data_IF_667362313055
#
_entry.id   IF_667362313055
#
_cell.length_a   1.000
_cell.length_b   1.000
_cell.length_c   1.000
_cell.angle_alpha   90.00
_cell.angle_beta   90.00
_cell.angle_gamma   90.00
#
_symmetry.space_group_name_H-M   'P 1'
#
loop_
_entity.id
_entity.type
_entity.pdbx_description
1 polymer ?
#
# COMPACT_ATOMS: atom_id res chain seq x y z
N UNK A 1 80.46 -20.74 59.63
CA UNK A 1 79.58 -21.12 58.79
C UNK A 1 78.25 -20.34 58.24
N UNK A 2 78.39 -19.24 59.47
CA UNK A 2 76.66 -18.87 59.21
C UNK A 2 76.75 -17.49 58.11
N UNK A 3 77.69 -17.40 57.68
CA UNK A 3 77.51 -15.91 56.20
C UNK A 3 77.25 -16.83 54.94
N UNK A 4 77.47 -18.07 54.66
CA UNK A 4 76.86 -18.63 53.24
C UNK A 4 75.88 -19.03 53.52
N UNK A 5 74.98 -19.75 54.22
CA UNK A 5 73.46 -20.21 54.79
C UNK A 5 72.33 -18.95 54.56
N UNK A 6 73.36 -17.62 55.12
CA UNK A 6 72.26 -16.37 55.02
C UNK A 6 72.49 -16.12 53.51
N UNK A 7 73.44 -15.97 52.65
CA UNK A 7 73.63 -15.38 51.48
C UNK A 7 72.67 -16.22 50.60
N UNK A 8 72.57 -17.98 50.70
CA UNK A 8 72.09 -18.56 50.04
C UNK A 8 70.37 -18.51 50.35
N UNK A 9 70.09 -18.18 51.50
CA UNK A 9 68.40 -18.27 51.70
C UNK A 9 68.02 -16.80 51.05
N UNK A 10 68.66 -15.56 51.21
CA UNK A 10 68.43 -14.32 50.38
C UNK A 10 68.49 -14.65 48.69
N UNK A 11 69.13 -15.95 48.12
CA UNK A 11 69.02 -15.82 46.54
C UNK A 11 67.89 -16.61 46.05
N UNK A 12 67.34 -17.76 47.27
CA UNK A 12 66.29 -18.59 47.09
C UNK A 12 65.36 -17.61 47.34
N UNK A 13 64.98 -17.16 48.30
CA UNK A 13 63.98 -15.79 48.52
C UNK A 13 63.73 -14.89 46.66
N UNK A 14 65.20 -14.21 46.60
CA UNK A 14 64.93 -13.32 45.13
C UNK A 14 64.21 -14.67 43.98
N UNK A 15 65.07 -15.83 44.34
CA UNK A 15 64.63 -16.73 42.95
C UNK A 15 62.86 -17.17 43.09
N UNK A 16 62.24 -17.51 43.77
CA UNK A 16 61.16 -17.57 44.59
C UNK A 16 60.39 -15.89 44.00
N UNK A 17 60.19 -14.85 44.52
CA UNK A 17 60.02 -13.96 44.14
C UNK A 17 59.38 -13.78 42.51
N UNK A 18 60.92 -13.60 41.48
CA UNK A 18 60.85 -13.64 40.26
C UNK A 18 60.19 -14.90 39.33
N UNK A 19 59.87 -16.04 40.42
CA UNK A 19 59.10 -17.04 39.56
C UNK A 19 57.69 -16.82 39.99
N UNK A 20 57.59 -15.97 41.07
CA UNK A 20 56.31 -15.71 41.18
C UNK A 20 55.51 -14.66 40.38
N UNK A 21 56.26 -13.91 40.01
CA UNK A 21 56.55 -12.09 39.50
C UNK A 21 55.86 -13.01 37.88
N UNK A 22 57.20 -13.67 37.17
CA UNK A 22 56.81 -14.06 36.26
C UNK A 22 55.37 -15.08 35.94
N UNK A 23 55.27 -16.06 36.91
CA UNK A 23 54.15 -16.63 36.73
C UNK A 23 52.58 -15.81 37.01
N UNK A 24 52.85 -14.82 37.40
CA UNK A 24 51.74 -13.63 37.60
C UNK A 24 51.51 -13.11 35.97
N UNK A 25 53.05 -12.88 35.71
CA UNK A 25 52.46 -12.42 34.34
C UNK A 25 52.34 -13.04 33.28
N UNK A 26 52.89 -13.99 33.33
CA UNK A 26 52.74 -15.35 32.04
C UNK A 26 50.94 -14.98 31.97
N UNK A 27 50.50 -15.26 33.15
CA UNK A 27 49.16 -15.60 33.60
C UNK A 27 48.07 -14.63 33.40
N UNK A 28 48.72 -13.23 33.16
CA UNK A 28 47.94 -11.77 32.93
C UNK A 28 48.36 -11.66 31.33
N UNK A 29 49.33 -11.81 30.76
CA UNK A 29 49.10 -12.39 29.30
C UNK A 29 48.29 -13.18 28.54
N UNK A 30 48.12 -14.45 29.47
CA UNK A 30 47.67 -15.03 28.97
C UNK A 30 45.63 -14.83 28.87
N UNK A 31 45.33 -14.18 30.04
CA UNK A 31 44.11 -13.40 30.46
C UNK A 31 44.01 -12.67 29.18
N UNK A 32 44.89 -11.61 28.43
CA UNK A 32 44.67 -10.77 27.42
C UNK A 32 44.80 -11.50 26.35
N UNK A 33 45.53 -12.18 26.28
CA UNK A 33 45.10 -12.93 25.01
C UNK A 33 43.86 -13.35 24.50
N UNK A 34 43.23 -14.36 25.73
CA UNK A 34 41.55 -14.50 25.93
C UNK A 34 41.04 -13.70 25.62
N UNK A 35 40.71 -12.17 26.22
CA UNK A 35 40.04 -11.44 25.55
C UNK A 35 40.47 -10.58 24.52
N UNK A 36 41.67 -10.34 24.04
CA UNK A 36 41.53 -9.94 22.62
C UNK A 36 41.28 -11.36 21.41
N UNK A 37 41.51 -12.00 21.78
CA UNK A 37 40.69 -13.44 20.79
C UNK A 37 38.95 -13.51 20.75
N UNK A 38 38.59 -13.47 21.64
CA UNK A 38 36.83 -13.05 22.46
C UNK A 38 36.09 -11.65 21.41
N UNK A 39 37.30 -10.62 21.83
CA UNK A 39 36.60 -9.30 20.74
C UNK A 39 37.48 -9.57 19.59
N UNK A 40 38.04 -10.22 19.12
CA UNK A 40 38.18 -10.38 17.89
C UNK A 40 37.21 -11.51 16.94
N UNK A 41 36.43 -12.59 17.72
CA UNK A 41 35.57 -13.52 17.65
C UNK A 41 34.08 -12.63 17.35
N UNK A 42 33.77 -11.46 17.58
CA UNK A 42 32.54 -10.48 18.46
C UNK A 42 32.94 -9.54 17.46
N UNK A 43 34.17 -9.27 17.01
CA UNK A 43 34.12 -8.02 15.71
C UNK A 43 33.57 -8.64 14.57
N UNK A 44 34.09 -9.99 14.46
CA UNK A 44 33.80 -10.33 13.12
C UNK A 44 32.16 -10.79 13.00
N UNK A 45 31.77 -11.45 13.90
CA UNK A 45 30.57 -12.16 13.74
C UNK A 45 29.98 -10.59 13.77
N UNK A 46 29.96 -9.71 14.20
CA UNK A 46 29.66 -7.73 13.74
C UNK A 46 29.49 -7.53 12.47
N UNK A 47 30.70 -8.07 12.41
CA UNK A 47 30.67 -7.30 10.49
C UNK A 47 30.32 -8.55 10.00
N UNK A 48 29.84 -9.85 10.07
CA UNK A 48 29.18 -10.04 9.09
C UNK A 48 27.83 -10.24 9.00
N UNK A 49 27.37 -9.67 10.26
CA UNK A 49 25.93 -9.50 10.15
C UNK A 49 25.64 -7.93 9.44
N UNK A 50 26.51 -7.45 9.73
CA UNK A 50 26.10 -5.70 9.34
C UNK A 50 26.51 -6.07 7.55
N UNK A 51 27.38 -7.15 7.00
CA UNK A 51 27.32 -7.18 5.47
C UNK A 51 26.30 -7.76 4.96
N UNK A 52 25.34 -8.84 5.78
CA UNK A 52 24.26 -9.28 5.63
C UNK A 52 23.74 -8.62 5.55
N UNK A 53 22.93 -7.74 6.57
CA UNK A 53 22.26 -6.36 6.45
C UNK A 53 22.09 -5.29 5.33
N UNK A 54 23.50 -5.51 4.49
CA UNK A 54 23.64 -4.12 3.59
C UNK A 54 23.05 -5.06 2.23
N UNK A 55 23.70 -6.40 2.07
CA UNK A 55 22.94 -6.84 0.83
C UNK A 55 21.61 -7.07 1.02
N UNK A 56 20.58 -7.24 2.26
CA UNK A 56 19.32 -7.24 2.33
C UNK A 56 18.91 -6.06 1.65
N UNK A 57 19.37 -5.08 2.38
CA UNK A 57 19.01 -3.88 2.22
C UNK A 57 19.30 -3.08 0.46
N UNK A 58 20.13 -3.41 -0.07
CA UNK A 58 20.33 -3.55 -1.74
C UNK A 58 19.37 -4.18 -2.53
N UNK A 59 19.00 -5.40 -2.04
CA UNK A 59 18.18 -6.14 -3.10
C UNK A 59 16.51 -5.47 -2.35
N UNK A 60 16.52 -5.16 -1.20
CA UNK A 60 14.99 -4.30 -1.17
C UNK A 60 14.95 -3.24 -1.74
N UNK A 61 15.69 -2.59 -1.71
CA UNK A 61 15.64 -1.44 -2.83
C UNK A 61 15.97 -1.58 -4.22
N UNK A 62 16.45 -2.66 -4.92
CA UNK A 62 16.32 -3.06 -6.09
C UNK A 62 14.54 -3.30 -6.46
N UNK A 63 14.11 -4.02 -5.26
CA UNK A 63 12.72 -4.28 -5.36
C UNK A 63 11.68 -3.50 -5.59
N UNK A 64 12.18 -2.88 -4.88
CA UNK A 64 11.41 -1.66 -5.14
C UNK A 64 11.75 -0.12 -5.91
N UNK A 65 12.75 -0.01 -6.46
CA UNK A 65 12.81 0.61 -7.91
C UNK A 65 11.83 -0.20 -8.99
N UNK A 66 12.28 -1.32 -8.93
CA UNK A 66 11.19 -2.32 -9.88
C UNK A 66 9.81 -1.74 -9.93
N UNK A 67 9.45 -1.78 -8.85
CA UNK A 67 8.06 -1.79 -8.61
C UNK A 67 7.64 -0.34 -8.64
N UNK A 68 8.51 0.90 -8.36
CA UNK A 68 8.32 2.20 -8.78
C UNK A 68 8.53 2.19 -10.39
N UNK A 69 9.11 1.70 -11.16
CA UNK A 69 9.27 1.95 -12.43
C UNK A 69 8.30 0.97 -13.34
N UNK A 70 7.39 0.15 -12.94
CA UNK A 70 6.39 -0.59 -13.04
C UNK A 70 5.29 0.37 -12.59
N UNK A 71 4.95 0.83 -11.68
CA UNK A 71 3.81 2.21 -11.20
C UNK A 71 4.27 3.22 -12.26
N UNK A 72 5.34 3.85 -12.41
CA UNK A 72 5.80 5.29 -13.62
C UNK A 72 4.80 4.82 -14.91
N UNK A 73 5.37 3.60 -15.25
CA UNK A 73 4.65 3.11 -16.84
C UNK A 73 3.42 2.35 -16.44
N UNK A 74 2.84 2.41 -15.36
CA UNK A 74 1.16 2.38 -15.26
C UNK A 74 0.72 3.69 -15.67
N UNK A 75 0.96 4.51 -14.82
CA UNK A 75 0.87 5.98 -14.79
C UNK A 75 0.83 6.60 -16.29
N UNK A 76 1.81 6.47 -16.84
CA UNK A 76 1.84 7.09 -18.44
C UNK A 76 1.13 5.96 -19.10
N UNK A 77 0.72 4.74 -19.04
CA UNK A 77 -0.18 4.14 -19.70
C UNK A 77 -1.62 4.64 -19.06
N UNK A 78 -1.89 4.83 -18.22
CA UNK A 78 -3.39 5.63 -17.69
C UNK A 78 -3.58 6.69 -18.54
N UNK A 79 -2.89 7.56 -18.20
CA UNK A 79 -2.59 8.82 -18.99
C UNK A 79 -2.67 8.98 -20.40
N UNK A 80 -1.85 8.05 -21.11
CA UNK A 80 -2.45 7.65 -22.38
C UNK A 80 -3.84 7.23 -22.76
N UNK A 81 -4.36 6.08 -22.08
CA UNK A 81 -5.33 6.09 -21.93
C UNK A 81 -6.44 6.72 -21.79
N UNK A 82 -6.36 7.91 -20.69
CA UNK A 82 -7.37 8.86 -20.80
C UNK A 82 -7.22 10.09 -22.04
N UNK A 83 -6.19 10.20 -22.34
CA UNK A 83 -6.04 11.25 -23.35
C UNK A 83 -6.56 10.25 -24.62
N UNK A 84 -6.72 9.32 -25.16
CA UNK A 84 -7.02 8.31 -26.12
C UNK A 84 -8.63 8.53 -25.64
N UNK A 85 -8.59 8.46 -24.61
CA UNK A 85 -10.41 8.40 -24.25
C UNK A 85 -11.31 9.84 -24.76
N UNK A 86 -10.16 10.79 -24.03
CA UNK A 86 -11.02 12.13 -24.35
C UNK A 86 -10.88 12.52 -25.70
N UNK A 87 -10.01 12.19 -26.64
CA UNK A 87 -9.51 12.55 -27.96
C UNK A 87 -10.67 11.20 -28.29
N UNK A 88 -11.61 10.20 -28.40
CA UNK A 88 -12.31 9.72 -28.90
C UNK A 88 -13.74 10.26 -28.39
N UNK A 89 -13.92 11.15 -27.10
CA UNK A 89 -14.77 11.66 -26.60
C UNK A 89 -15.36 12.79 -27.44
N UNK A 90 -14.63 13.39 -27.79
CA UNK A 90 -14.32 14.60 -28.41
C UNK A 90 -14.60 14.27 -30.42
N UNK A 91 -14.05 13.26 -30.79
CA UNK A 91 -14.08 12.46 -32.13
C UNK A 91 -15.43 11.65 -32.26
N UNK A 92 -16.08 11.75 -31.42
CA UNK A 92 -17.32 10.78 -32.00
C UNK A 92 -18.66 12.08 -31.86
N UNK A 93 -18.80 12.26 -33.10
CA UNK A 93 -20.09 13.05 -33.57
C UNK A 93 -21.44 12.50 -32.36
N UNK A 94 -21.67 13.47 -32.34
CA UNK A 94 -22.82 13.42 -31.04
C UNK A 94 -23.94 12.00 -31.73
N UNK A 95 -23.91 11.27 -31.45
CA UNK A 95 -24.80 10.13 -30.84
C UNK A 95 -25.78 10.92 -30.66
N UNK A 96 -27.15 10.75 -31.01
CA UNK A 96 -28.41 11.57 -30.76
C UNK A 96 -29.17 11.09 -29.58
N UNK A 97 -28.64 11.77 -28.72
CA UNK A 97 -29.08 11.89 -27.55
C UNK A 97 -30.50 10.67 -26.93
N UNK A 98 -29.74 9.42 -26.46
CA UNK A 98 -30.48 8.33 -25.96
C UNK A 98 -31.16 8.91 -24.96
N UNK A 99 -32.75 9.12 -25.20
CA UNK A 99 -33.95 9.55 -24.13
C UNK A 99 -34.15 9.42 -23.07
N UNK A 100 -32.91 8.70 -22.12
CA UNK A 100 -32.74 8.85 -20.21
C UNK A 100 -31.43 9.44 -20.06
N UNK A 101 -31.61 11.10 -20.74
CA UNK A 101 -30.54 11.81 -19.58
C UNK A 101 -31.30 11.88 -18.01
N UNK A 102 -30.79 11.95 -16.75
CA UNK A 102 -31.66 12.06 -15.94
C UNK A 102 -32.10 13.47 -16.25
N UNK A 103 -33.42 13.88 -15.91
CA UNK A 103 -33.82 15.38 -15.94
C UNK A 103 -33.81 16.55 -14.82
N UNK A 104 -32.54 15.64 -14.02
CA UNK A 104 -31.99 16.38 -12.74
C UNK A 104 -30.83 15.65 -12.75
N UNK A 105 -29.55 16.64 -12.86
CA UNK A 105 -28.16 16.54 -13.05
C UNK A 105 -27.89 15.64 -11.35
N UNK A 106 -27.15 15.05 -11.47
CA UNK A 106 -26.13 14.23 -10.65
C UNK A 106 -25.58 15.37 -9.34
N UNK A 107 -24.89 16.36 -9.94
CA UNK A 107 -24.36 17.99 -9.25
C UNK A 107 -25.40 18.42 -8.28
N UNK A 108 -26.95 17.70 -8.55
CA UNK A 108 -28.27 18.35 -7.52
C UNK A 108 -28.54 17.61 -6.41
N UNK A 109 -27.88 16.56 -7.18
CA UNK A 109 -28.37 15.41 -5.53
C UNK A 109 -27.46 15.36 -4.63
N UNK A 110 -27.19 16.27 -3.80
CA UNK A 110 -26.23 16.09 -2.65
C UNK A 110 -27.09 15.45 -1.56
N UNK A 111 -26.70 14.46 -0.84
CA UNK A 111 -27.38 13.52 0.14
C UNK A 111 -28.51 12.99 -0.03
N UNK A 112 -28.99 12.76 -1.13
CA UNK A 112 -29.88 11.36 -2.12
C UNK A 112 -29.88 10.81 -2.66
N UNK A 113 -28.71 10.46 -2.69
CA UNK A 113 -27.82 9.12 -3.82
C UNK A 113 -28.34 8.09 -3.06
N UNK A 114 -28.92 6.75 -3.52
CA UNK A 114 -28.99 5.83 -2.94
C UNK A 114 -27.79 5.28 -2.47
N UNK A 115 -27.38 4.18 -1.33
CA UNK A 115 -26.57 3.42 -1.52
C UNK A 115 -26.29 2.65 -2.31
N UNK A 116 -25.21 2.01 -3.33
CA UNK A 116 -24.67 1.17 -3.55
C UNK A 116 -24.82 -0.17 -3.52
N UNK A 117 -24.37 -0.44 -2.17
CA UNK A 117 -24.63 -1.29 -1.14
C UNK A 117 -24.64 -0.89 0.15
N UNK A 118 -25.60 -2.21 0.84
CA UNK A 118 -25.24 -2.09 2.02
C UNK A 118 -24.19 -2.56 2.63
N UNK A 119 -23.21 -1.58 3.46
CA UNK A 119 -22.28 -1.98 3.94
C UNK A 119 -21.44 -0.73 5.18
N UNK A 120 -20.35 -1.41 5.51
CA UNK A 120 -19.95 -0.02 6.19
C UNK A 120 -18.70 0.42 5.57
N UNK A 121 -18.40 2.02 5.54
CA UNK A 121 -17.24 2.97 5.11
C UNK A 121 -16.21 2.34 5.70
N UNK A 122 -15.34 1.27 4.62
CA UNK A 122 -14.12 0.85 5.21
C UNK A 122 -12.46 1.87 5.22
N UNK A 123 -12.83 2.47 4.15
CA UNK A 123 -11.94 3.44 3.29
C UNK A 123 -12.66 4.71 2.99
N UNK A 124 -11.84 6.03 3.53
CA UNK A 124 -12.64 7.36 2.99
C UNK A 124 -11.71 7.77 1.99
N UNK A 125 -12.56 9.46 1.21
CA UNK A 125 -11.86 9.79 0.51
C UNK A 125 -10.75 10.44 0.97
N UNK A 126 -10.32 11.14 0.22
CA UNK A 126 -9.02 11.99 0.47
C UNK A 126 -7.43 11.47 1.29
N UNK A 127 -7.25 12.29 2.07
CA UNK A 127 -5.78 11.86 2.20
C UNK A 127 -6.10 11.09 3.61
N UNK A 128 -5.34 9.99 3.31
CA UNK A 128 -5.00 8.65 4.56
C UNK A 128 -3.95 8.61 5.03
N UNK A 129 -3.49 8.33 6.36
CA UNK A 129 -2.12 8.14 7.11
C UNK A 129 -2.52 6.42 7.00
N UNK A 130 -1.14 5.58 6.86
CA UNK A 130 -1.57 3.97 7.60
C UNK A 130 -0.65 4.43 8.58
N UNK A 131 -1.57 3.62 9.43
CA UNK A 131 -0.93 3.55 10.48
C UNK A 131 0.22 3.03 11.13
N UNK A 132 0.31 1.69 9.82
CA UNK A 132 1.40 0.67 10.46
C UNK A 132 2.48 1.23 9.80
N UNK A 133 2.53 1.79 8.43
CA UNK A 133 3.26 2.48 7.73
C UNK A 133 4.15 3.97 8.00
N UNK A 134 3.06 4.83 8.55
CA UNK A 134 3.31 6.23 8.40
C UNK A 134 3.35 6.90 6.86
N UNK A 135 2.71 6.58 5.93
CA UNK A 135 2.62 6.76 4.66
C UNK A 135 1.55 7.49 4.84
N UNK A 136 1.15 8.07 3.77
CA UNK A 136 0.32 8.66 3.22
C UNK A 136 -0.44 8.36 1.71
N UNK A 137 -1.50 7.81 1.84
CA UNK A 137 -2.20 7.81 0.78
C UNK A 137 -3.30 8.66 0.25
N UNK A 138 -3.83 8.67 -0.85
CA UNK A 138 -5.11 9.89 -1.25
C UNK A 138 -5.81 8.82 -1.98
N UNK A 139 -6.98 8.55 -1.51
CA UNK A 139 -7.93 7.97 -2.26
C UNK A 139 -8.90 9.18 -2.60
N UNK A 140 -9.46 8.96 -4.45
CA UNK A 140 -10.68 9.22 -4.91
C UNK A 140 -11.67 9.07 -4.41
N UNK A 141 -12.01 8.22 -3.94
CA UNK A 141 -13.06 7.34 -3.66
C UNK A 141 -13.57 6.94 -2.36
N UNK A 142 -14.28 5.87 -1.89
CA UNK A 142 -14.64 5.26 -0.62
C UNK A 142 -14.37 3.93 -0.62
N UNK A 143 -14.05 3.26 -0.35
CA UNK A 143 -14.53 1.50 -0.13
C UNK A 143 -15.52 1.42 1.03
N UNK A 144 -16.51 0.58 0.47
CA UNK A 144 -17.73 -0.03 1.23
C UNK A 144 -17.08 -1.57 1.29
N UNK A 145 -17.24 -1.46 2.82
CA UNK A 145 -16.74 -2.85 3.32
C UNK A 145 -18.23 -4.29 3.14
N UNK A 146 -18.47 -4.67 2.26
CA UNK A 146 -19.49 -5.60 2.26
C UNK A 146 -19.15 -7.47 1.64
N UNK A 147 -20.35 -8.11 1.82
CA UNK A 147 -19.64 -9.67 1.69
C UNK A 147 -20.31 -9.68 -0.52
N UNK A 148 -18.43 -10.36 -0.82
CA UNK A 148 -18.44 -10.87 -1.97
C UNK A 148 -19.49 -11.43 -2.31
N UNK A 149 -19.99 -10.94 -4.02
CA UNK A 149 -21.39 -11.73 -4.46
C UNK A 149 -22.14 -10.96 -3.87
N UNK A 150 -22.55 -9.80 -3.41
CA UNK A 150 -23.81 -8.92 -2.88
C UNK A 150 -24.03 -7.83 -4.06
N UNK A 151 -24.95 -7.64 -4.62
CA UNK A 151 -25.45 -7.22 -5.81
C UNK A 151 -25.07 -5.61 -5.34
N UNK A 152 -24.42 -4.73 -6.58
CA UNK A 152 -23.94 -3.52 -6.60
C UNK A 152 -24.57 -2.55 -7.63
N UNK A 153 -25.73 -1.68 -6.99
CA UNK A 153 -26.58 -0.64 -7.83
C UNK A 153 -26.09 0.94 -8.08
N UNK A 154 -26.39 0.88 -9.52
CA UNK A 154 -25.92 2.13 -9.92
C UNK A 154 -26.98 3.19 -8.83
N UNK A 155 -25.96 4.55 -8.52
CA UNK A 155 -26.90 5.44 -7.74
C UNK A 155 -27.21 6.55 -8.11
N UNK A 156 -27.53 6.91 -9.67
CA UNK A 156 -28.04 7.36 -10.56
C UNK A 156 -28.33 7.33 -11.74
N UNK A 157 -29.27 7.27 -12.27
CA UNK A 157 -29.63 6.83 -13.91
C UNK A 157 -28.64 7.72 -14.64
N UNK A 158 -27.99 6.73 -16.01
CA UNK A 158 -27.08 7.47 -16.68
C UNK A 158 -26.70 6.24 -17.87
N UNK A 159 -25.65 6.29 -18.80
CA UNK A 159 -25.21 5.40 -19.75
C UNK A 159 -23.80 4.82 -19.24
N UNK A 160 -23.65 3.29 -19.37
CA UNK A 160 -22.57 2.69 -18.94
C UNK A 160 -21.29 2.93 -20.12
N UNK A 161 -20.39 3.85 -19.57
CA UNK A 161 -19.06 4.12 -21.05
C UNK A 161 -17.98 3.28 -20.60
N UNK A 162 -17.58 2.19 -19.92
CA UNK A 162 -17.28 1.49 -19.31
C UNK A 162 -17.43 0.08 -18.70
N UNK A 163 -17.34 -1.40 -18.92
CA UNK A 163 -17.88 -2.08 -18.70
C UNK A 163 -16.94 -2.97 -18.67
N UNK A 164 -15.71 -3.62 -17.42
CA UNK A 164 -14.60 -4.66 -17.78
C UNK A 164 -13.45 -4.42 -16.69
N UNK A 165 -12.57 -5.20 -16.83
CA UNK A 165 -11.33 -5.34 -16.07
C UNK A 165 -10.43 -4.04 -16.27
N UNK A 166 -10.32 -3.43 -15.12
CA UNK A 166 -9.33 -1.94 -15.17
C UNK A 166 -8.37 -2.44 -14.16
N UNK A 167 -7.18 -2.34 -14.11
CA UNK A 167 -6.14 -2.64 -13.58
C UNK A 167 -5.94 -1.68 -12.15
N UNK A 168 -5.77 -2.34 -11.14
CA UNK A 168 -5.89 -1.63 -9.77
C UNK A 168 -7.10 -1.72 -9.15
N UNK A 169 -8.16 -1.34 -10.03
CA UNK A 169 -9.90 -1.77 -9.72
C UNK A 169 -10.59 -3.26 -9.89
N UNK A 170 -9.80 -4.18 -10.24
CA UNK A 170 -10.20 -5.61 -10.78
C UNK A 170 -11.27 -4.91 -11.94
N UNK A 171 -12.39 -5.84 -11.54
CA UNK A 171 -13.48 -5.78 -13.00
C UNK A 171 -14.34 -4.21 -12.17
N UNK A 172 -14.54 -3.11 -13.36
CA UNK A 172 -14.93 -1.59 -12.85
C UNK A 172 -16.11 -2.08 -13.83
N UNK A 173 -17.39 -0.76 -13.51
CA UNK A 173 -17.93 -0.26 -14.20
C UNK A 173 -18.03 1.33 -13.75
N UNK A 174 -17.97 2.02 -14.87
CA UNK A 174 -18.13 3.29 -14.87
C UNK A 174 -19.37 3.57 -15.93
N UNK A 175 -19.90 5.08 -15.36
CA UNK A 175 -21.32 5.44 -15.52
C UNK A 175 -21.33 6.74 -15.97
N UNK A 176 -21.60 7.23 -17.08
CA UNK A 176 -21.62 8.78 -17.14
C UNK A 176 -23.50 9.12 -17.23
N UNK A 177 -23.46 9.91 -16.14
CA UNK A 177 -24.69 10.93 -15.94
C UNK A 177 -25.06 12.02 -16.80
N UNK A 178 -24.22 12.55 -17.71
CA UNK A 178 -24.12 13.60 -18.14
C UNK A 178 -23.88 14.73 -17.54
N UNK A 179 -23.61 15.48 -18.44
CA UNK A 179 -23.14 16.75 -17.67
C UNK A 179 -21.79 16.96 -16.95
N UNK A 180 -20.74 16.48 -17.15
CA UNK A 180 -19.57 16.10 -17.08
C UNK A 180 -19.35 15.38 -15.38
N UNK A 181 -20.77 14.22 -15.30
CA UNK A 181 -20.93 13.52 -14.07
C UNK A 181 -20.58 12.32 -14.08
N UNK A 182 -19.77 11.22 -13.28
CA UNK A 182 -19.34 10.03 -13.53
C UNK A 182 -19.47 9.49 -12.28
N UNK A 183 -20.01 7.90 -12.22
CA UNK A 183 -20.12 7.21 -11.27
C UNK A 183 -19.10 6.11 -11.54
N UNK A 184 -18.03 5.61 -10.46
CA UNK A 184 -17.21 4.10 -10.93
C UNK A 184 -17.57 3.85 -9.65
N UNK A 185 -17.91 2.24 -9.94
CA UNK A 185 -18.19 1.32 -9.03
C UNK A 185 -16.65 -0.27 -9.27
N UNK A 186 -15.90 0.24 -8.59
CA UNK A 186 -14.49 -0.89 -8.58
C UNK A 186 -14.59 -1.97 -7.73
N UNK A 187 -13.36 -2.94 -7.60
CA UNK A 187 -13.54 -4.35 -6.63
C UNK A 187 -14.84 -5.15 -7.36
N UNK A 188 -15.32 -4.94 -8.60
CA UNK A 188 -16.57 -6.29 -8.70
C UNK A 188 -15.58 -7.45 -8.79
N UNK A 189 -16.21 -8.70 -8.60
CA UNK A 189 -16.24 -9.55 -9.10
C UNK A 189 -16.58 -9.96 -10.43
N UNK A 190 -18.25 -9.19 -10.68
CA UNK A 190 -18.56 -9.83 -11.94
C UNK A 190 -19.37 -8.72 -12.60
N UNK A 191 -18.86 -7.77 -13.26
CA UNK A 191 -20.20 -7.17 -14.40
C UNK A 191 -21.21 -7.50 -15.16
N UNK A 192 -22.49 -6.99 -14.52
CA UNK A 192 -23.53 -7.44 -14.65
C UNK A 192 -24.21 -6.09 -15.90
N UNK A 193 -23.44 -5.45 -16.38
CA UNK A 193 -24.08 -4.41 -17.26
C UNK A 193 -22.43 -4.61 -18.83
N UNK A 194 -23.83 -4.04 -19.73
CA UNK A 194 -22.67 -3.80 -21.00
C UNK A 194 -22.38 -2.19 -21.29
N UNK A 195 -21.01 -1.99 -21.94
CA UNK A 195 -20.83 -0.76 -22.67
C UNK A 195 -22.01 -0.06 -23.65
N UNK A 196 -22.60 1.25 -23.37
CA UNK A 196 -23.73 1.67 -23.86
C UNK A 196 -25.07 1.28 -23.21
N UNK A 197 -25.23 0.22 -22.65
CA UNK A 197 -26.08 0.36 -21.78
C UNK A 197 -26.70 1.31 -21.06
N UNK A 198 -28.23 1.84 -21.11
CA UNK A 198 -28.74 2.83 -19.81
C UNK A 198 -28.77 1.96 -18.80
N UNK A 199 -28.84 2.49 -17.69
CA UNK A 199 -29.25 2.22 -16.47
C UNK A 199 -29.78 3.11 -15.67
N UNK A 200 -30.70 2.83 -14.72
CA UNK A 200 -31.54 3.28 -13.55
C UNK A 200 -30.73 3.44 -12.27
N UNK A 201 -31.05 4.72 -11.55
CA UNK A 201 -31.09 4.23 -10.13
C UNK A 201 -31.41 3.04 -9.52
N UNK A 202 -30.59 2.20 -8.81
CA UNK A 202 -30.96 1.03 -8.27
C UNK A 202 -30.90 -0.40 -9.58
N UNK A 203 -30.68 0.29 -10.53
CA UNK A 203 -30.34 -1.01 -11.60
C UNK A 203 -28.64 -1.73 -10.72
N UNK A 204 -29.18 -3.33 -10.98
CA UNK A 204 -27.49 -4.32 -10.63
C UNK A 204 -26.72 -3.87 -11.80
N UNK A 205 -25.49 -3.39 -11.26
CA UNK A 205 -24.31 -3.22 -12.12
C UNK A 205 -23.17 -3.86 -12.57
N UNK A 206 -23.16 -4.80 -11.37
CA UNK A 206 -22.33 -5.63 -10.64
C UNK A 206 -22.45 -6.39 -9.25
N UNK A 207 -21.52 -7.40 -8.72
CA UNK A 207 -21.50 -8.02 -8.06
C UNK A 207 -20.12 -7.74 -7.15
N UNK A 208 -20.01 -7.40 -5.72
CA UNK A 208 -19.03 -7.06 -4.78
C UNK A 208 -17.90 -8.29 -5.12
N UNK A 209 -16.82 -7.82 -5.32
CA UNK A 209 -15.38 -8.57 -5.20
C UNK A 209 -14.81 -8.29 -4.25
N UNK A 210 -13.37 -9.02 -4.26
CA UNK A 210 -11.83 -8.49 -3.25
C UNK A 210 -11.53 -7.60 -3.50
N UNK A 211 -11.26 -6.54 -2.13
CA UNK A 211 -10.48 -4.87 -2.18
C UNK A 211 -9.04 -5.98 -1.97
N UNK A 212 -8.37 -4.44 -2.11
CA UNK A 212 -6.69 -4.99 -2.18
C UNK A 212 -6.54 -5.73 -0.82
N UNK A 213 -7.15 -5.65 0.13
CA UNK A 213 -6.72 -5.85 1.36
C UNK A 213 -7.12 -7.64 1.37
N UNK A 214 -7.80 -7.80 0.59
CA UNK A 214 -8.28 -9.20 0.42
C UNK A 214 -9.63 -9.80 0.93
N UNK A 215 -10.40 -8.29 1.30
CA UNK A 215 -11.45 -8.67 2.05
C UNK A 215 -12.75 -8.31 1.12
N UNK A 216 -14.19 -8.63 1.44
CA UNK A 216 -15.12 -8.28 0.17
C UNK A 216 -15.61 -6.70 0.41
N UNK A 217 -15.21 -5.56 -0.45
CA UNK A 217 -15.23 -4.82 -0.94
C UNK A 217 -16.01 -4.14 -1.92
N UNK A 218 -16.52 -2.74 -1.80
CA UNK A 218 -17.13 -2.23 -3.18
C UNK A 218 -16.27 -0.52 -3.21
N UNK A 219 -15.34 -0.26 -4.36
CA UNK A 219 -15.08 1.27 -4.41
C UNK A 219 -15.91 1.83 -4.95
N UNK A 220 -16.45 3.11 -4.88
CA UNK A 220 -17.03 4.01 -5.35
C UNK A 220 -16.33 5.18 -5.08
N UNK A 221 -16.22 5.86 -6.65
CA UNK A 221 -16.16 7.32 -6.81
C UNK A 221 -16.88 7.73 -7.91
N UNK A 222 -16.75 9.33 -7.08
CA UNK A 222 -17.63 10.10 -7.84
C UNK A 222 -17.14 11.59 -8.41
N UNK A 223 -17.48 11.59 -9.73
CA UNK A 223 -16.94 12.97 -10.20
C UNK A 223 -18.09 14.10 -10.36
N UNK A 224 -17.88 15.15 -10.45
CA UNK A 224 -17.96 16.35 -10.88
C UNK A 224 -17.62 16.99 -11.72
N UNK A 225 -17.67 17.82 -12.68
CA UNK A 225 -16.91 18.41 -14.11
C UNK A 225 -15.06 17.94 -14.03
N UNK A 226 -15.58 16.58 -13.90
CA UNK A 226 -13.92 15.24 -13.93
C UNK A 226 -13.32 15.23 -12.98
N UNK A 227 -14.08 15.95 -12.06
CA UNK A 227 -13.09 16.35 -10.54
C UNK A 227 -13.59 15.00 -9.59
N UNK A 228 -12.98 14.11 -8.78
CA UNK A 228 -13.40 13.36 -7.61
C UNK A 228 -13.79 13.96 -6.73
N UNK A 229 -14.60 13.87 -6.32
CA UNK A 229 -15.83 14.54 -5.21
C UNK A 229 -16.05 13.68 -3.94
N UNK A 230 -15.85 13.49 -2.67
CA UNK A 230 -16.36 12.85 -1.41
C UNK A 230 -17.98 12.34 -1.46
N UNK A 231 -17.92 10.86 -1.98
CA UNK A 231 -19.13 10.30 -2.31
C UNK A 231 -20.36 9.93 -1.50
N UNK A 232 -19.06 10.32 0.43
CA UNK A 232 -20.69 10.78 1.72
C UNK A 232 -21.00 11.52 1.68
N UNK A 233 -20.47 13.12 0.86
CA UNK A 233 -21.60 14.01 0.84
C UNK A 233 -22.85 14.15 0.13
N UNK A 234 -23.01 13.10 -0.78
CA UNK A 234 -23.71 12.63 -2.21
C UNK A 234 -24.64 11.05 -1.76
N UNK A 235 -24.23 10.63 -0.82
CA UNK A 235 -25.17 9.54 -0.47
C UNK A 235 -25.87 9.96 0.66
N UNK A 236 -27.48 9.47 0.59
CA UNK A 236 -28.27 9.56 1.35
C UNK A 236 -27.79 9.27 2.71
N UNK A 237 -28.38 9.85 3.92
CA UNK A 237 -27.55 8.87 5.25
C UNK A 237 -28.33 8.01 5.60
N UNK A 238 -27.23 7.19 6.00
CA UNK A 238 -27.73 5.80 6.22
C UNK A 238 -28.79 5.49 7.37
N UNK A 239 -29.91 4.73 7.34
CA UNK A 239 -31.09 4.67 8.16
C UNK A 239 -30.47 3.98 9.27
#
# INVERSE_FOLDING_TARGET
MTYLAHDDGRRLAAYRQTSDDLARTQAQVAARERDARALQAEARTRRQAAEAAAIRKQDLLASLQLEAGERERWVAELVAARVRLDATMNASTPVAPSPVVSRVPLATRRRQLPWPVDGEVASRFGRQRDPRFGTTTVSNGITLAADAGTAVRAVHPGTVVFAGTFTGFGQLVIVDHGQHAYSLYGYLSLVGVQRGATVEAGTVVGQVGDAPDGRGGLYLEVRIDGRPVNPLEWLSRAQ
#
